data_IF_614328500033
#
_entry.id   IF_614328500033
#
_cell.length_a   1.000
_cell.length_b   1.000
_cell.length_c   1.000
_cell.angle_alpha   90.00
_cell.angle_beta   90.00
_cell.angle_gamma   90.00
#
_symmetry.space_group_name_H-M   'P 1'
#
loop_
_entity.id
_entity.type
_entity.pdbx_description
1 polymer ?
#
# COMPACT_ATOMS: atom_id res chain seq x y z
N UNK A 1 9.70 -0.92 13.34
CA UNK A 1 10.20 -2.07 14.33
C UNK A 1 11.53 -2.02 14.33
N UNK A 2 12.10 -2.10 15.56
CA UNK A 2 13.61 -2.10 15.92
C UNK A 2 13.96 -3.24 16.29
N UNK A 3 15.18 -3.87 15.90
CA UNK A 3 15.94 -5.39 15.95
C UNK A 3 17.54 -5.30 16.74
N UNK A 4 17.50 -4.30 17.34
CA UNK A 4 19.09 -4.03 18.03
C UNK A 4 19.06 -5.18 19.23
N UNK A 5 18.05 -5.45 19.34
CA UNK A 5 18.11 -6.82 20.50
C UNK A 5 18.78 -8.28 20.12
N UNK A 6 18.47 -8.31 18.39
CA UNK A 6 18.68 -9.91 18.54
C UNK A 6 20.02 -10.03 18.03
N UNK A 7 20.79 -11.25 17.70
CA UNK A 7 22.28 -11.10 17.85
C UNK A 7 22.56 -10.93 15.81
N UNK A 8 23.99 -10.71 15.79
CA UNK A 8 24.34 -10.42 14.64
C UNK A 8 23.66 -10.80 13.62
N UNK A 9 23.48 -12.51 13.34
CA UNK A 9 23.01 -13.76 12.49
C UNK A 9 21.71 -12.85 12.04
N UNK A 10 20.77 -13.01 12.80
CA UNK A 10 19.16 -12.59 12.73
C UNK A 10 19.51 -11.31 12.15
N UNK A 11 20.21 -10.08 12.51
CA UNK A 11 20.56 -9.05 12.27
C UNK A 11 20.68 -8.70 10.98
N UNK A 12 21.31 -9.47 10.35
CA UNK A 12 21.97 -9.66 8.91
C UNK A 12 21.07 -9.94 7.75
N UNK A 13 19.98 -11.14 8.59
CA UNK A 13 18.69 -11.29 7.72
C UNK A 13 18.03 -10.53 7.11
N UNK A 14 17.76 -9.88 8.59
CA UNK A 14 16.35 -8.75 8.41
C UNK A 14 16.99 -7.59 7.90
N UNK A 15 18.75 -7.41 7.72
CA UNK A 15 19.10 -6.33 6.62
C UNK A 15 19.10 -6.94 5.55
N UNK A 16 19.68 -7.87 5.00
CA UNK A 16 19.64 -8.66 3.63
C UNK A 16 17.68 -8.62 3.07
N UNK A 17 16.62 -8.51 3.77
CA UNK A 17 15.32 -8.65 3.58
C UNK A 17 15.11 -7.35 3.43
N UNK A 18 15.45 -6.03 4.19
CA UNK A 18 15.12 -4.73 3.74
C UNK A 18 15.45 -3.92 2.56
N UNK A 19 17.14 -4.45 2.47
CA UNK A 19 18.11 -4.16 1.16
C UNK A 19 17.31 -4.62 -0.33
N UNK A 20 17.10 -5.98 -0.24
CA UNK A 20 16.97 -6.88 -1.61
C UNK A 20 15.22 -7.30 -2.00
N UNK A 21 15.07 -7.04 -0.87
CA UNK A 21 12.91 -6.98 -1.28
C UNK A 21 12.51 -6.21 -2.57
N UNK A 22 13.15 -5.59 -3.45
CA UNK A 22 12.57 -5.26 -5.00
C UNK A 22 13.85 -5.65 -5.51
N UNK A 23 14.98 -6.06 -5.61
CA UNK A 23 15.70 -6.56 -6.37
C UNK A 23 16.29 -7.88 -6.57
N UNK A 24 15.81 -8.74 -5.42
CA UNK A 24 16.49 -10.23 -5.22
C UNK A 24 15.47 -11.24 -4.59
N UNK A 25 14.57 -11.63 -5.18
CA UNK A 25 13.25 -12.10 -4.49
C UNK A 25 13.70 -13.70 -3.46
N UNK A 26 14.30 -14.24 -4.50
CA UNK A 26 15.08 -15.46 -3.95
C UNK A 26 16.21 -15.36 -2.46
N UNK A 27 16.89 -14.40 -2.35
CA UNK A 27 17.16 -14.22 -1.16
C UNK A 27 16.66 -13.74 -0.33
N UNK A 28 15.65 -13.33 -0.41
CA UNK A 28 14.75 -12.38 0.41
C UNK A 28 13.98 -13.42 0.95
N UNK A 29 13.44 -14.43 -0.21
CA UNK A 29 12.15 -15.91 0.70
C UNK A 29 13.35 -16.44 1.30
N UNK A 30 14.75 -16.81 0.97
CA UNK A 30 15.58 -17.37 1.94
C UNK A 30 15.77 -16.94 3.48
N UNK A 31 16.01 -15.55 3.56
CA UNK A 31 16.50 -14.92 4.84
C UNK A 31 14.82 -15.01 5.45
N UNK A 32 13.73 -14.81 4.74
CA UNK A 32 12.44 -14.87 5.22
C UNK A 32 12.00 -16.32 6.10
N UNK A 33 12.51 -17.75 5.39
CA UNK A 33 12.39 -18.95 6.34
C UNK A 33 13.65 -18.93 7.27
N UNK A 34 14.44 -18.20 7.47
CA UNK A 34 15.65 -18.70 8.26
C UNK A 34 15.35 -17.99 9.50
N UNK A 35 14.59 -16.70 9.31
CA UNK A 35 13.86 -15.79 10.05
C UNK A 35 12.76 -16.28 10.82
N UNK A 36 11.69 -16.81 10.07
CA UNK A 36 10.67 -17.51 10.72
C UNK A 36 11.15 -18.75 11.19
N UNK A 37 11.84 -19.69 11.04
CA UNK A 37 12.57 -20.55 11.46
C UNK A 37 13.32 -20.41 13.14
N UNK A 38 14.25 -19.53 12.83
CA UNK A 38 14.73 -18.75 14.46
C UNK A 38 13.40 -18.42 15.20
N UNK A 39 12.32 -17.52 14.97
CA UNK A 39 11.01 -17.27 15.83
C UNK A 39 10.47 -18.06 16.29
N UNK A 40 10.05 -19.33 15.33
CA UNK A 40 9.76 -20.31 15.99
C UNK A 40 10.47 -21.14 17.09
N UNK A 41 11.50 -21.02 17.00
CA UNK A 41 12.83 -21.72 18.18
C UNK A 41 12.83 -20.95 19.47
N UNK A 42 12.72 -19.66 18.49
CA UNK A 42 12.91 -18.87 20.05
C UNK A 42 11.32 -18.56 20.73
N UNK A 43 9.99 -19.14 19.95
CA UNK A 43 8.75 -18.62 20.39
C UNK A 43 8.39 -16.47 20.22
N UNK A 44 9.26 -16.44 19.28
CA UNK A 44 9.55 -14.77 19.11
C UNK A 44 8.65 -14.71 18.22
N UNK A 45 6.86 -13.61 18.50
CA UNK A 45 6.33 -13.26 17.05
C UNK A 45 6.14 -12.70 16.77
N UNK A 46 7.37 -11.46 16.34
CA UNK A 46 7.72 -10.44 16.27
C UNK A 46 8.22 -10.54 15.00
N UNK A 47 9.82 -11.48 14.70
CA UNK A 47 10.54 -12.51 14.02
C UNK A 47 9.73 -13.26 13.17
N UNK A 48 8.55 -13.89 13.60
CA UNK A 48 7.42 -14.69 12.54
C UNK A 48 7.00 -13.60 11.86
N UNK A 49 6.29 -12.48 12.48
CA UNK A 49 5.45 -11.50 11.68
C UNK A 49 6.41 -10.99 10.73
N UNK A 50 7.97 -10.57 10.86
CA UNK A 50 8.73 -9.82 10.05
C UNK A 50 8.52 -10.89 8.78
N UNK A 51 8.97 -12.10 9.00
CA UNK A 51 9.80 -13.16 8.11
C UNK A 51 8.20 -13.71 7.18
N UNK A 52 6.96 -13.75 7.71
CA UNK A 52 5.87 -14.16 6.78
C UNK A 52 5.72 -12.67 6.03
N UNK A 53 5.67 -11.61 6.66
CA UNK A 53 4.83 -10.10 6.05
C UNK A 53 5.97 -9.68 4.40
N UNK A 54 7.17 -10.22 4.80
CA UNK A 54 8.42 -9.65 3.87
C UNK A 54 8.33 -10.81 2.73
N UNK A 55 7.88 -12.03 3.06
CA UNK A 55 7.82 -13.20 2.05
C UNK A 55 6.66 -13.18 1.33
N UNK A 56 5.66 -12.83 2.32
CA UNK A 56 4.69 -12.48 1.34
C UNK A 56 4.17 -11.49 0.65
N UNK A 57 4.73 -9.98 0.53
CA UNK A 57 5.14 -9.44 -0.47
C UNK A 57 6.30 -9.27 -1.85
N UNK A 58 7.08 -10.83 -1.71
CA UNK A 58 7.66 -11.24 -2.34
C UNK A 58 6.80 -12.31 -3.37
N UNK A 59 6.24 -12.85 -2.70
CA UNK A 59 4.76 -14.02 -3.56
C UNK A 59 3.76 -13.37 -4.03
N UNK A 60 3.67 -12.10 -3.63
CA UNK A 60 2.72 -11.14 -4.26
C UNK A 60 3.30 -10.23 -5.26
N UNK A 61 4.82 -9.87 -5.75
CA UNK A 61 5.33 -9.80 -6.71
C UNK A 61 5.83 -10.75 -7.60
N UNK A 62 6.00 -11.91 -7.38
CA UNK A 62 6.15 -12.76 -8.57
C UNK A 62 4.63 -13.49 -8.55
N UNK A 63 3.35 -13.05 -8.47
CA UNK A 63 2.15 -13.40 -8.42
C UNK A 63 1.50 -15.01 -7.98
N UNK A 64 2.87 -15.65 -7.19
CA UNK A 64 2.01 -16.57 -6.74
C UNK A 64 1.03 -16.45 -5.15
N UNK A 65 -0.62 -16.28 -5.65
CA UNK A 65 -1.68 -16.04 -4.84
C UNK A 65 -1.49 -16.68 -3.52
N UNK A 66 -1.44 -18.24 -4.18
CA UNK A 66 -1.60 -18.86 -2.85
C UNK A 66 -0.58 -19.07 -1.55
N UNK A 67 0.74 -18.64 -1.91
CA UNK A 67 1.73 -18.49 -0.76
C UNK A 67 1.61 -17.28 -0.67
N UNK A 68 0.96 -16.30 -1.08
CA UNK A 68 0.67 -14.81 -0.64
C UNK A 68 -0.29 -14.89 0.12
N UNK A 69 -1.54 -15.16 0.32
CA UNK A 69 -2.35 -15.20 1.16
C UNK A 69 -1.98 -15.78 2.69
N UNK A 70 -1.25 -17.37 2.62
CA UNK A 70 -1.25 -18.25 3.65
C UNK A 70 0.21 -17.17 4.65
N UNK A 71 0.93 -16.74 3.63
CA UNK A 71 1.82 -15.72 3.90
C UNK A 71 0.88 -14.35 5.24
N UNK A 72 0.67 -13.53 4.40
CA UNK A 72 -0.19 -12.69 4.86
C UNK A 72 -0.79 -13.10 5.99
N UNK A 73 -1.48 -13.77 5.91
CA UNK A 73 -2.49 -14.29 6.98
C UNK A 73 -1.76 -14.85 8.26
N UNK A 74 -0.52 -15.36 7.57
CA UNK A 74 0.10 -16.30 9.30
C UNK A 74 0.99 -14.51 9.70
N UNK A 75 1.00 -13.68 9.06
CA UNK A 75 1.71 -12.34 9.18
C UNK A 75 0.68 -11.51 10.03
N UNK A 76 -0.85 -11.40 9.67
CA UNK A 76 -1.63 -11.26 10.72
C UNK A 76 -1.74 -11.30 11.98
N UNK A 77 -1.33 -12.98 12.16
CA UNK A 77 -1.60 -13.63 13.53
C UNK A 77 -0.29 -13.54 14.87
N UNK A 78 1.13 -13.56 13.48
CA UNK A 78 2.23 -12.95 14.42
C UNK A 78 2.37 -11.71 14.69
N UNK A 79 2.01 -10.52 13.72
CA UNK A 79 2.33 -9.21 13.67
C UNK A 79 1.25 -8.62 15.16
N UNK A 80 0.07 -9.01 15.07
CA UNK A 80 -0.88 -8.91 16.25
C UNK A 80 -0.27 -9.04 17.23
N UNK A 81 0.30 -10.06 17.88
CA UNK A 81 0.55 -10.54 19.33
C UNK A 81 1.93 -10.17 18.92
N UNK A 82 2.46 -8.98 18.28
CA UNK A 82 3.65 -8.27 18.55
C UNK A 82 3.49 -7.10 18.44
N UNK A 83 2.50 -6.72 18.09
CA UNK A 83 1.54 -5.29 18.54
C UNK A 83 2.31 -4.48 17.55
N UNK A 84 2.95 -5.23 16.28
CA UNK A 84 3.15 -4.39 15.20
C UNK A 84 2.25 -3.95 14.15
N UNK A 85 1.65 -2.97 14.51
CA UNK A 85 0.64 -2.51 13.78
C UNK A 85 0.63 -1.60 12.53
N UNK A 86 1.60 -0.84 12.69
CA UNK A 86 1.90 -0.50 11.42
C UNK A 86 2.26 -1.34 10.22
N UNK A 87 2.62 -2.62 10.18
CA UNK A 87 2.89 -4.26 9.24
C UNK A 87 1.33 -4.81 8.97
N UNK A 88 0.54 -4.95 10.32
CA UNK A 88 -0.62 -5.39 10.35
C UNK A 88 -1.77 -4.28 9.54
N UNK A 89 -1.59 -3.19 9.80
CA UNK A 89 -2.37 -2.64 8.85
C UNK A 89 -1.60 -2.62 7.21
N UNK A 90 -0.74 -2.74 6.81
CA UNK A 90 0.15 -2.97 5.87
C UNK A 90 -0.65 -4.09 5.18
N UNK A 91 -0.28 -5.20 5.68
CA UNK A 91 -1.07 -6.81 5.44
C UNK A 91 -2.59 -6.35 5.38
N UNK A 92 -3.43 -5.77 5.94
CA UNK A 92 -4.87 -5.25 5.27
C UNK A 92 -5.06 -4.69 4.09
N UNK A 93 -3.88 -3.80 3.86
CA UNK A 93 -3.99 -3.39 2.21
C UNK A 93 -3.46 -4.36 0.99
N UNK A 94 -2.27 -4.67 1.49
CA UNK A 94 -1.79 -6.21 0.42
C UNK A 94 -3.32 -7.13 0.44
N UNK A 95 -3.91 -7.54 1.31
CA UNK A 95 -5.13 -8.35 1.02
C UNK A 95 -5.77 -7.80 0.33
N UNK A 96 -6.10 -6.78 0.74
CA UNK A 96 -7.23 -5.41 -0.32
C UNK A 96 -7.08 -5.97 -1.36
N UNK A 97 -6.06 -5.42 -1.75
CA UNK A 97 -5.21 -5.24 -3.51
C UNK A 97 -5.87 -6.86 -4.11
N UNK A 98 -5.15 -7.47 -3.33
CA UNK A 98 -5.09 -8.85 -3.71
C UNK A 98 -6.08 -9.51 -4.13
N UNK A 99 -7.19 -8.75 -3.34
CA UNK A 99 -8.79 -9.59 -3.20
C UNK A 99 -9.71 -8.89 -4.46
N UNK A 100 -9.77 -7.80 -4.28
CA UNK A 100 -9.67 -6.54 -6.27
C UNK A 100 -9.27 -7.11 -7.04
N UNK A 101 -8.16 -7.93 -7.08
CA UNK A 101 -7.69 -8.36 -8.49
C UNK A 101 -7.93 -9.95 -8.88
N UNK A 102 -8.93 -10.22 -7.74
CA UNK A 102 -9.18 -11.52 -7.86
C UNK A 102 -10.81 -11.37 -8.29
N UNK A 103 -11.55 -10.21 -8.53
CA UNK A 103 -12.72 -9.81 -8.35
C UNK A 103 -13.72 -10.15 -7.52
N UNK A 104 -13.23 -9.80 -6.02
CA UNK A 104 -13.79 -9.62 -4.64
C UNK A 104 -13.41 -8.75 -3.78
N UNK A 105 -14.67 -7.32 -4.64
CA UNK A 105 -14.91 -6.15 -4.15
C UNK A 105 -15.16 -5.95 -2.43
N UNK A 106 -16.01 -6.97 -2.30
CA UNK A 106 -16.75 -7.14 -0.51
C UNK A 106 -15.40 -7.27 -0.18
N UNK A 107 -14.94 -8.58 -0.22
CA UNK A 107 -13.75 -8.79 0.99
C UNK A 107 -12.50 -7.96 0.56
N UNK A 108 -12.46 -7.27 -0.41
CA UNK A 108 -11.23 -6.12 -0.48
C UNK A 108 -11.69 -5.15 0.71
N UNK A 109 -13.18 -4.36 0.42
CA UNK A 109 -14.03 -3.69 1.28
C UNK A 109 -13.26 -4.11 2.71
N UNK A 110 -14.07 -5.25 3.38
CA UNK A 110 -14.02 -5.75 4.74
C UNK A 110 -12.01 -6.09 4.87
N UNK A 111 -11.21 -5.94 4.59
CA UNK A 111 -9.80 -5.84 4.85
C UNK A 111 -9.33 -4.09 4.77
N UNK A 112 -9.98 -3.52 3.80
CA UNK A 112 -9.61 -2.16 4.16
C UNK A 112 -10.39 -1.18 5.15
N UNK A 113 -11.42 -1.89 5.82
CA UNK A 113 -12.09 -1.42 6.61
C UNK A 113 -11.71 -2.06 8.15
N UNK A 114 -10.88 -2.93 8.10
CA UNK A 114 -10.06 -3.24 9.50
C UNK A 114 -9.26 -2.15 9.58
N UNK A 115 -8.26 -2.19 7.93
CA UNK A 115 -6.79 -2.06 8.12
C UNK A 115 -6.91 0.15 8.57
N UNK A 116 -8.70 0.40 8.35
CA UNK A 116 -8.58 2.05 8.85
C UNK A 116 -9.07 1.87 10.31
N UNK A 117 -10.19 0.49 10.58
CA UNK A 117 -10.26 0.91 12.31
C UNK A 117 -8.57 0.82 12.89
N UNK A 118 -7.44 0.04 12.87
CA UNK A 118 -6.55 -0.03 13.37
C UNK A 118 -6.16 1.11 12.90
N UNK A 119 -5.57 1.70 11.92
CA UNK A 119 -5.02 2.75 11.71
C UNK A 119 -5.64 4.01 12.56
N UNK A 120 -6.86 3.83 12.92
CA UNK A 120 -7.09 5.22 13.59
C UNK A 120 -7.07 4.88 15.11
N UNK A 121 -6.92 3.46 15.35
CA UNK A 121 -6.83 3.15 17.18
C UNK A 121 -5.30 3.31 17.39
N UNK A 122 -4.56 3.14 16.62
CA UNK A 122 -2.85 3.15 16.88
C UNK A 122 -2.63 4.40 16.00
N UNK A 123 -2.90 5.33 15.60
CA UNK A 123 -2.89 6.69 15.35
C UNK A 123 -1.67 6.50 14.19
N UNK A 124 -1.89 5.73 13.22
CA UNK A 124 -0.98 5.27 12.00
C UNK A 124 -1.17 6.44 10.66
N UNK A 125 -1.20 7.84 10.89
CA UNK A 125 -1.89 8.79 9.66
C UNK A 125 -1.45 8.35 8.55
N UNK A 126 0.17 7.52 8.27
CA UNK A 126 0.39 7.51 6.76
C UNK A 126 0.10 5.92 6.09
N UNK A 127 -0.48 4.95 7.32
CA UNK A 127 -1.01 3.86 7.02
C UNK A 127 -3.06 4.42 6.48
N UNK A 128 -3.57 5.22 7.49
CA UNK A 128 -4.32 5.38 6.98
C UNK A 128 -4.65 6.14 5.34
N UNK A 129 -3.80 6.90 5.03
CA UNK A 129 -3.48 7.80 3.76
C UNK A 129 -4.01 6.49 2.76
N UNK A 130 -2.81 5.29 2.88
CA UNK A 130 -2.78 4.62 2.06
C UNK A 130 -4.12 3.39 1.99
N UNK A 131 -4.60 3.38 2.57
CA UNK A 131 -5.88 2.42 2.66
C UNK A 131 -7.21 3.48 2.19
N UNK A 132 -7.29 4.43 2.52
CA UNK A 132 -8.14 5.65 1.74
C UNK A 132 -8.05 5.68 0.50
N UNK A 133 -6.53 5.52 -0.01
CA UNK A 133 -6.42 5.76 -1.31
C UNK A 133 -6.91 5.07 -1.84
N UNK A 134 -6.24 3.12 -1.37
CA UNK A 134 -6.99 2.11 -1.92
C UNK A 134 -8.31 1.91 -1.89
N UNK A 135 -8.68 2.46 -0.81
CA UNK A 135 -10.69 2.14 -0.99
C UNK A 135 -11.17 3.47 -2.11
N UNK A 136 -10.82 4.63 -2.03
CA UNK A 136 -11.48 5.21 -2.94
C UNK A 136 -10.90 4.51 -4.49
N UNK A 137 -10.04 4.27 -5.29
CA UNK A 137 -9.95 3.31 -6.03
C UNK A 137 -10.79 1.89 -6.38
N UNK A 138 -11.25 1.52 -5.27
CA UNK A 138 -11.86 0.11 -4.96
C UNK A 138 -13.59 0.71 -5.27
N UNK A 139 -13.85 2.06 -4.89
CA UNK A 139 -15.05 2.93 -5.05
C UNK A 139 -15.15 3.16 -6.70
N UNK A 140 -13.77 3.91 -7.36
CA UNK A 140 -13.99 3.78 -8.21
C UNK A 140 -14.29 3.05 -9.21
N UNK A 141 -13.74 1.69 -9.19
CA UNK A 141 -13.14 0.48 -10.49
C UNK A 141 -15.25 0.35 -10.13
N UNK A 142 -15.98 0.00 -9.01
CA UNK A 142 -17.36 -0.68 -8.32
C UNK A 142 -18.15 0.84 -9.13
N UNK A 143 -17.69 1.89 -9.55
CA UNK A 143 -18.46 3.32 -9.88
C UNK A 143 -19.34 3.40 -8.67
N UNK A 144 -19.04 3.85 -7.85
CA UNK A 144 -19.38 4.35 -6.50
C UNK A 144 -18.39 5.84 -6.29
N UNK A 145 -18.65 6.66 -7.23
CA UNK A 145 -17.71 7.95 -7.27
C UNK A 145 -17.73 8.38 -6.27
N UNK A 146 -19.22 8.94 -5.50
CA UNK A 146 -19.23 10.14 -4.15
C UNK A 146 -18.27 9.28 -2.96
N UNK A 147 -18.37 7.94 -2.85
CA UNK A 147 -17.46 7.20 -2.13
C UNK A 147 -16.20 7.56 -1.95
N UNK A 148 -15.78 6.79 -4.01
CA UNK A 148 -14.48 7.63 -4.26
C UNK A 148 -13.71 8.92 -3.83
N UNK A 149 -14.44 9.71 -4.44
CA UNK A 149 -14.72 11.14 -3.66
C UNK A 149 -13.85 10.83 -2.21
N UNK A 150 -14.91 11.21 -1.54
CA UNK A 150 -14.92 11.27 0.02
C UNK A 150 -13.68 10.56 0.60
N UNK A 151 -13.75 9.36 0.21
CA UNK A 151 -11.63 8.80 0.53
C UNK A 151 -10.93 9.10 -0.17
N UNK A 152 -10.78 9.87 -1.27
CA UNK A 152 -9.60 10.74 -1.27
C UNK A 152 -9.55 11.82 -1.04
N UNK A 153 -10.84 12.36 -0.86
CA UNK A 153 -10.23 14.04 -0.08
C UNK A 153 -10.09 13.56 2.06
N UNK A 154 -10.52 12.61 2.35
CA UNK A 154 -10.28 12.09 3.47
C UNK A 154 -8.98 12.27 3.59
N UNK A 155 -8.35 11.24 2.87
CA UNK A 155 -7.11 11.25 2.64
C UNK A 155 -5.72 12.13 2.53
N UNK A 156 -6.25 13.25 1.32
CA UNK A 156 -5.76 14.59 0.89
C UNK A 156 -5.45 15.71 2.63
N UNK A 157 -6.60 15.55 3.31
CA UNK A 157 -6.83 16.25 4.57
C UNK A 157 -5.76 15.99 5.68
N UNK A 158 -5.59 14.60 5.75
CA UNK A 158 -4.62 14.07 6.09
C UNK A 158 -3.66 14.38 5.93
N UNK A 159 -3.09 14.18 4.73
CA UNK A 159 -1.83 14.74 4.17
C UNK A 159 -1.82 15.96 3.83
N UNK A 160 -2.35 16.98 4.12
CA UNK A 160 -2.14 18.11 3.81
C UNK A 160 -1.34 18.75 5.58
N UNK A 161 -1.26 18.23 6.41
CA UNK A 161 -1.07 17.97 7.56
C UNK A 161 0.45 17.18 7.88
N UNK A 162 1.13 16.52 7.21
CA UNK A 162 2.03 15.42 7.05
C UNK A 162 2.88 16.72 6.64
N UNK A 163 4.90 16.32 7.02
CA UNK A 163 5.81 16.79 6.48
C UNK A 163 6.25 16.21 4.74
N UNK A 164 6.73 17.51 4.12
CA UNK A 164 6.67 17.15 2.59
C UNK A 164 8.15 16.62 2.52
N UNK A 165 7.78 15.52 2.63
CA UNK A 165 9.29 14.43 2.18
C UNK A 165 8.56 13.40 0.63
N UNK A 166 9.28 12.40 0.36
CA UNK A 166 9.34 11.75 -0.82
C UNK A 166 7.41 10.81 -0.84
N UNK A 167 7.29 10.66 0.55
CA UNK A 167 6.36 9.79 0.39
C UNK A 167 5.07 10.65 0.37
N UNK A 168 5.30 12.09 1.13
CA UNK A 168 3.96 12.81 1.16
C UNK A 168 4.00 13.21 -0.75
N UNK A 169 4.70 13.28 -1.10
CA UNK A 169 5.09 13.62 -3.04
C UNK A 169 4.00 12.68 -3.63
N UNK A 170 4.67 11.49 -3.48
CA UNK A 170 4.23 10.23 -3.98
C UNK A 170 2.84 10.59 -4.02
N UNK A 171 2.15 10.44 -2.28
CA UNK A 171 0.46 10.52 -2.12
C UNK A 171 0.01 11.75 -2.77
N UNK A 172 0.19 12.96 -3.05
CA UNK A 172 -0.18 14.21 -3.29
C UNK A 172 -0.47 13.91 -4.99
N UNK A 173 0.47 12.99 -5.61
CA UNK A 173 -0.01 12.79 -6.99
C UNK A 173 -0.55 11.47 -7.35
N UNK A 174 -0.43 10.26 -6.88
CA UNK A 174 -1.96 9.79 -6.50
C UNK A 174 -3.11 10.33 -6.44
N UNK A 175 -3.38 11.07 -4.84
CA UNK A 175 -4.29 11.92 -5.08
C UNK A 175 -4.71 12.79 -5.92
N UNK A 176 -4.03 13.76 -6.80
CA UNK A 176 -4.38 14.29 -7.82
C UNK A 176 -4.67 13.88 -8.93
N UNK A 177 -3.96 12.70 -9.32
CA UNK A 177 -4.56 11.50 -10.51
C UNK A 177 -5.88 11.01 -10.48
N UNK A 178 -6.11 10.14 -9.12
CA UNK A 178 -7.01 9.62 -8.97
C UNK A 178 -8.31 10.66 -8.78
N UNK A 179 -8.00 11.55 -8.44
CA UNK A 179 -9.29 12.60 -8.51
C UNK A 179 -9.64 13.11 -9.74
N UNK A 180 -8.76 13.39 -10.73
CA UNK A 180 -8.55 13.82 -12.36
C UNK A 180 -9.74 12.76 -12.71
N UNK A 181 -9.70 11.19 -12.62
CA UNK A 181 -10.15 10.31 -13.25
C UNK A 181 -11.19 10.00 -12.85
N UNK A 182 -11.68 10.30 -11.67
CA UNK A 182 -12.72 9.91 -10.75
C UNK A 182 -14.11 11.13 -11.65
N UNK A 183 -13.36 12.44 -11.61
CA UNK A 183 -14.34 13.44 -12.24
C UNK A 183 -14.05 12.97 -13.93
N UNK A 184 -13.30 12.70 -14.19
CA UNK A 184 -13.34 12.73 -16.02
C UNK A 184 -14.47 11.28 -16.15
N UNK A 185 -14.48 10.61 -15.63
CA UNK A 185 -15.38 9.14 -15.60
C UNK A 185 -16.79 9.74 -15.30
N UNK A 186 -16.83 10.62 -14.99
CA UNK A 186 -18.46 11.43 -14.41
C UNK A 186 -18.95 12.25 -15.41
N UNK A 187 -18.27 12.72 -16.19
CA UNK A 187 -18.13 13.43 -17.66
C UNK A 187 -18.10 14.82 -16.70
N UNK A 188 -17.24 15.34 -15.66
CA UNK A 188 -17.26 16.62 -14.87
C UNK A 188 -15.86 16.89 -15.07
N UNK A 189 -15.49 16.95 -16.45
CA UNK A 189 -14.28 17.75 -17.13
C UNK A 189 -13.84 19.14 -16.28
N UNK A 190 -14.75 20.27 -16.94
CA UNK A 190 -14.08 21.75 -15.95
C UNK A 190 -13.79 21.54 -14.87
N UNK A 191 -13.99 20.11 -13.45
CA UNK A 191 -14.01 20.35 -12.12
C UNK A 191 -12.92 19.25 -12.23
N UNK A 192 -11.97 18.17 -13.32
CA UNK A 192 -11.09 17.45 -13.50
C UNK A 192 -9.97 18.69 -13.54
N UNK A 193 -10.07 19.82 -14.74
CA UNK A 193 -9.03 20.30 -15.31
C UNK A 193 -7.95 20.86 -14.17
N UNK A 194 -8.34 21.33 -13.04
CA UNK A 194 -7.14 21.43 -11.86
C UNK A 194 -6.63 20.54 -11.33
N UNK A 195 -7.11 19.58 -11.57
CA UNK A 195 -6.23 18.19 -10.60
C UNK A 195 -5.02 18.21 -11.69
N UNK A 196 -5.34 17.83 -13.39
CA UNK A 196 -4.55 17.90 -14.32
C UNK A 196 -3.68 19.00 -13.88
N UNK A 197 -3.71 20.23 -14.03
CA UNK A 197 -3.11 21.08 -14.08
C UNK A 197 -2.17 21.11 -13.34
N UNK A 198 -2.19 20.30 -11.61
CA UNK A 198 -1.28 20.10 -10.50
C UNK A 198 -0.62 18.95 -11.07
N UNK A 199 -0.75 18.37 -11.54
CA UNK A 199 0.31 17.08 -12.07
C UNK A 199 1.33 17.42 -13.37
N UNK A 200 0.82 18.27 -13.78
CA UNK A 200 1.92 18.86 -15.14
C UNK A 200 2.89 20.71 -14.45
N UNK A 201 2.81 20.49 -13.15
CA UNK A 201 3.53 21.22 -12.69
C UNK A 201 5.07 21.47 -12.47
N UNK A 202 6.11 22.34 -12.72
CA UNK A 202 7.50 22.39 -12.54
C UNK A 202 7.88 21.11 -11.82
N UNK A 203 8.40 20.21 -12.28
CA UNK A 203 9.11 19.05 -11.21
C UNK A 203 8.86 17.70 -11.94
N UNK A 204 7.71 17.79 -12.72
CA UNK A 204 7.23 16.76 -13.30
C UNK A 204 8.28 15.40 -13.71
N UNK A 205 9.22 16.15 -14.59
CA UNK A 205 10.54 15.52 -14.87
C UNK A 205 10.96 14.26 -13.49
N UNK A 206 10.93 14.62 -12.71
CA UNK A 206 11.16 13.98 -11.25
C UNK A 206 10.33 12.68 -10.44
N UNK A 207 9.03 12.84 -11.50
CA UNK A 207 7.95 12.15 -11.16
C UNK A 207 8.51 10.51 -11.51
N UNK A 208 8.62 10.02 -10.97
CA UNK A 208 8.97 8.40 -11.83
C UNK A 208 7.99 7.89 -12.94
N UNK A 209 8.59 6.65 -13.33
CA UNK A 209 8.31 6.28 -14.77
C UNK A 209 6.56 6.00 -14.32
N UNK A 210 6.09 4.97 -13.52
CA UNK A 210 5.10 4.54 -13.23
C UNK A 210 4.17 5.59 -13.18
N UNK A 211 4.34 6.59 -12.28
CA UNK A 211 3.06 7.81 -11.99
C UNK A 211 3.23 8.64 -13.48
N UNK A 212 4.47 8.75 -14.30
CA UNK A 212 4.09 9.54 -15.41
C UNK A 212 2.96 8.91 -16.67
N UNK A 213 3.43 7.36 -17.05
CA UNK A 213 2.53 6.59 -17.06
C UNK A 213 1.11 6.46 -16.77
N UNK A 214 0.71 6.69 -15.35
CA UNK A 214 -0.92 6.92 -15.07
C UNK A 214 -1.38 8.27 -15.48
N UNK A 215 -0.27 9.55 -15.64
CA UNK A 215 -0.96 10.92 -15.59
C UNK A 215 -1.03 10.80 -17.10
N UNK A 216 -0.21 10.06 -17.62
CA UNK A 216 -0.06 10.21 -19.48
C UNK A 216 -1.98 9.63 -19.65
N UNK A 217 -2.01 8.64 -19.23
CA UNK A 217 -3.37 7.90 -19.57
C UNK A 217 -4.59 8.48 -18.94
N UNK A 218 -4.43 9.46 -17.61
CA UNK A 218 -5.62 9.75 -17.16
C UNK A 218 -5.49 11.31 -18.70
N UNK A 219 -5.01 12.02 -19.25
CA UNK A 219 -4.56 12.80 -20.06
C UNK A 219 -5.61 12.16 -21.26
N UNK A 220 -5.02 11.11 -21.45
CA UNK A 220 -5.91 10.56 -22.71
C UNK A 220 -7.61 10.23 -22.59
N UNK A 221 -7.54 9.71 -21.33
CA UNK A 221 -9.07 9.48 -21.12
C UNK A 221 -9.89 10.78 -21.02
N UNK A 222 -9.10 12.25 -20.86
CA UNK A 222 -9.55 13.30 -20.77
C UNK A 222 -9.81 13.97 -22.08
N UNK A 223 -8.65 13.87 -22.98
CA UNK A 223 -9.02 14.75 -24.17
C UNK A 223 -9.34 13.78 -25.33
N UNK A 224 -9.85 12.05 -25.08
CA UNK A 224 -10.95 11.44 -25.92
C UNK A 224 -12.53 12.00 -25.15
N UNK A 225 -12.71 12.38 -23.93
CA UNK A 225 -13.67 13.24 -23.42
C UNK A 225 -14.29 14.60 -24.15
N UNK A 226 -13.26 15.28 -24.60
CA UNK A 226 -13.65 16.98 -24.68
C UNK A 226 -13.87 16.73 -26.50
#
# INVERSE_FOLDING_TARGET
MEFNQYNTTVQQWIHTVLENRETNADVVLECCRDIIAYGRKTDDPKLMGFGFFYGGEIYYELNDGAHFFHMMTEALTYLDRAEEWELVVRCYNFLGIASMSRGNPSLALDYYMNGLKDSDTYDLPMQKIMILINMGLLYLECGHYADSENSFLEAYQILQTKQKDEKYNFYMYAFYGNMAECLILQDRLEEAKPYLEYLHKDGWEQVALTERLFIDIVDVIYYHKM
#
